data_IF_214882203654
#
_entry.id   IF_214882203654
#
_cell.length_a   1.000
_cell.length_b   1.000
_cell.length_c   1.000
_cell.angle_alpha   90.00
_cell.angle_beta   90.00
_cell.angle_gamma   90.00
#
_symmetry.space_group_name_H-M   'P 1'
#
loop_
_entity.id
_entity.type
_entity.pdbx_description
1 polymer ?
#
# COMPACT_ATOMS: atom_id res chain seq x y z
N UNK A 1 -16.78 -1.90 -6.86
CA UNK A 1 -14.99 -1.13 -5.89
C UNK A 1 -14.58 -0.62 -7.26
N UNK A 2 -14.25 0.99 -7.30
CA UNK A 2 -13.43 1.38 -8.06
C UNK A 2 -11.20 1.17 -7.54
N UNK A 3 -11.20 1.60 -8.86
CA UNK A 3 -9.25 1.42 -8.32
C UNK A 3 -9.10 2.54 -8.14
N UNK A 4 -8.16 3.03 -6.95
CA UNK A 4 -7.76 4.24 -6.82
C UNK A 4 -7.11 4.32 -6.24
N UNK A 5 -5.21 3.09 -6.44
CA UNK A 5 -4.34 3.20 -6.29
C UNK A 5 -3.30 1.99 -7.23
N UNK A 6 -2.47 2.16 -7.51
CA UNK A 6 -1.59 1.47 -8.39
C UNK A 6 0.03 1.19 -7.64
N UNK A 7 0.63 0.11 -7.67
CA UNK A 7 2.06 0.36 -7.24
C UNK A 7 2.96 -0.75 -7.97
N UNK A 8 3.51 -0.30 -8.43
CA UNK A 8 4.71 -0.92 -9.68
C UNK A 8 5.27 -1.71 -8.45
N UNK A 9 5.48 -2.88 -8.68
CA UNK A 9 6.46 -3.85 -7.57
C UNK A 9 7.85 -4.06 -8.33
N UNK A 10 7.86 -3.60 -9.85
CA UNK A 10 9.47 -3.69 -10.19
C UNK A 10 9.85 -2.86 -9.93
N UNK A 11 10.97 -2.59 -9.05
CA UNK A 11 12.70 -1.93 -9.04
C UNK A 11 13.60 -3.27 -8.97
N UNK A 12 13.81 -3.24 -9.85
CA UNK A 12 15.88 -4.16 -10.38
C UNK A 12 15.51 -5.56 -9.65
N UNK A 13 15.09 -7.02 -10.89
CA UNK A 13 15.14 -8.02 -10.42
C UNK A 13 14.65 -8.99 -8.97
N UNK A 14 13.99 -8.07 -8.41
CA UNK A 14 13.57 -8.47 -7.04
C UNK A 14 12.12 -9.62 -6.80
N UNK A 15 12.03 -10.93 -6.07
CA UNK A 15 11.03 -11.04 -6.19
C UNK A 15 10.65 -10.92 -4.78
N UNK A 16 9.58 -9.97 -4.79
CA UNK A 16 8.90 -9.61 -3.42
C UNK A 16 7.92 -10.54 -3.50
N UNK A 17 7.65 -10.83 -2.32
CA UNK A 17 6.45 -11.88 -1.91
C UNK A 17 5.03 -11.07 -1.75
N UNK A 18 4.69 -11.34 -2.38
CA UNK A 18 2.77 -10.26 -2.73
C UNK A 18 2.21 -10.11 -1.60
N UNK A 19 2.29 -11.54 -0.36
CA UNK A 19 1.16 -10.89 0.59
C UNK A 19 2.34 -9.71 1.37
N UNK A 20 4.00 -9.93 1.31
CA UNK A 20 4.38 -8.95 2.46
C UNK A 20 4.49 -7.58 1.50
N UNK A 21 3.85 -7.38 0.47
CA UNK A 21 3.67 -5.74 -0.10
C UNK A 21 2.41 -5.86 0.65
N UNK A 22 1.39 -6.33 0.48
CA UNK A 22 -0.23 -6.45 1.24
C UNK A 22 0.22 -5.82 2.55
N UNK A 23 0.83 -6.58 3.53
CA UNK A 23 0.57 -6.19 4.81
C UNK A 23 1.95 -4.79 5.29
N UNK A 24 3.06 -4.63 3.80
CA UNK A 24 3.60 -3.31 4.16
C UNK A 24 2.91 -1.71 3.80
N UNK A 25 1.92 -2.26 2.40
CA UNK A 25 1.00 -1.24 2.47
C UNK A 25 -0.07 -0.44 3.10
N UNK A 26 -0.94 -1.74 3.77
CA UNK A 26 -1.61 -1.82 5.09
C UNK A 26 -0.75 -0.87 6.20
N UNK A 27 0.35 -1.56 6.41
CA UNK A 27 0.94 -1.15 7.27
C UNK A 27 1.43 0.40 7.42
N UNK A 28 1.84 0.77 6.89
CA UNK A 28 2.63 2.26 6.17
C UNK A 28 1.67 3.50 5.65
N UNK A 29 0.63 2.96 5.30
CA UNK A 29 -0.63 4.01 4.68
C UNK A 29 -2.28 3.43 6.33
N UNK A 30 -2.08 4.77 6.71
CA UNK A 30 -2.80 5.53 7.40
C UNK A 30 -5.01 4.84 6.76
N UNK A 31 -4.20 5.78 5.22
CA UNK A 31 -5.40 5.24 4.44
C UNK A 31 -6.22 3.92 3.89
N UNK A 32 -5.12 3.26 3.54
CA UNK A 32 -5.32 2.14 3.35
C UNK A 32 -5.39 1.13 4.18
N UNK A 33 -5.16 1.51 5.81
CA UNK A 33 -5.64 0.71 6.58
C UNK A 33 -6.97 1.21 6.78
N UNK A 34 -7.46 2.63 6.83
CA UNK A 34 -8.68 2.79 7.13
C UNK A 34 -9.20 1.61 6.30
N UNK A 35 -9.59 1.49 4.94
CA UNK A 35 -10.33 0.90 4.15
C UNK A 35 -9.74 -1.02 4.45
N UNK A 36 -9.32 -1.15 5.00
CA UNK A 36 -8.69 -2.72 5.30
C UNK A 36 -9.56 -2.79 6.12
N UNK A 37 -9.37 -2.12 7.47
CA UNK A 37 -10.12 -2.30 8.73
C UNK A 37 -11.80 -2.49 9.00
N UNK A 38 -12.22 -1.25 7.58
CA UNK A 38 -13.57 -1.19 6.93
C UNK A 38 -14.25 -2.77 6.22
N UNK A 39 -13.54 -3.78 5.76
CA UNK A 39 -13.32 -4.48 5.18
C UNK A 39 -13.82 -4.04 3.36
N UNK A 40 -13.47 -2.82 3.31
CA UNK A 40 -14.00 -1.95 2.41
C UNK A 40 -12.70 -2.24 1.01
N UNK A 41 -11.51 -2.83 1.22
CA UNK A 41 -9.84 -2.88 1.07
C UNK A 41 -10.61 -3.97 -0.12
N UNK A 42 -9.85 -4.35 -1.56
CA UNK A 42 -9.32 -5.10 -2.20
C UNK A 42 -8.22 -4.73 -3.16
N UNK A 43 -7.04 -5.81 -2.57
CA UNK A 43 -5.84 -5.77 -3.08
C UNK A 43 -5.62 -7.20 -4.82
N UNK A 44 -5.35 -6.31 -5.51
CA UNK A 44 -4.86 -7.40 -6.74
C UNK A 44 -3.64 -7.22 -7.04
N UNK A 45 -3.18 -8.53 -6.95
CA UNK A 45 -2.03 -8.29 -8.22
C UNK A 45 -1.89 -9.07 -9.49
N UNK A 46 -1.29 -8.02 -10.38
CA UNK A 46 -0.97 -7.95 -11.65
C UNK A 46 0.11 -8.34 -12.16
N UNK A 47 0.07 -9.89 -11.80
CA UNK A 47 1.28 -10.47 -12.42
C UNK A 47 1.92 -10.10 -13.89
N UNK A 48 1.38 -9.94 -14.84
CA UNK A 48 1.73 -9.47 -16.75
C UNK A 48 2.49 -8.35 -16.09
N UNK A 49 2.20 -7.33 -15.37
CA UNK A 49 2.65 -5.73 -15.57
C UNK A 49 3.22 -5.51 -14.10
N UNK A 50 3.44 -6.60 -13.02
CA UNK A 50 4.20 -6.51 -11.99
C UNK A 50 3.95 -5.45 -11.35
N UNK A 51 2.60 -5.37 -11.38
CA UNK A 51 1.46 -3.93 -10.64
C UNK A 51 0.67 -4.64 -9.18
N UNK A 52 0.96 -3.94 -8.19
CA UNK A 52 0.18 -4.12 -7.24
C UNK A 52 -1.20 -3.42 -7.10
N UNK A 53 -2.73 -3.61 -7.68
CA UNK A 53 -4.19 -2.40 -7.80
C UNK A 53 -4.61 -2.62 -6.68
N UNK A 54 -5.53 -1.39 -6.02
CA UNK A 54 -5.34 -0.75 -4.83
C UNK A 54 -7.13 -0.84 -5.27
N UNK A 55 -8.44 -1.10 -4.61
CA UNK A 55 -9.53 -1.12 -5.11
C UNK A 55 -10.09 -1.16 -3.60
N UNK A 56 -11.25 0.03 -4.13
CA UNK A 56 -12.33 0.25 -2.46
C UNK A 56 -13.80 0.39 -3.09
N UNK A 57 -14.97 0.37 -2.00
CA UNK A 57 -15.75 1.44 -2.25
C UNK A 57 -15.83 2.75 -1.99
N UNK A 58 -16.45 3.15 -2.69
CA UNK A 58 -16.61 4.23 -3.10
C UNK A 58 -16.92 5.52 -1.43
N UNK A 59 -17.96 5.02 -1.06
CA UNK A 59 -18.57 5.75 0.10
C UNK A 59 -17.36 5.87 0.85
N UNK A 60 -16.27 4.29 1.05
CA UNK A 60 -15.52 4.61 1.82
C UNK A 60 -14.18 4.94 1.55
N UNK A 61 -13.66 5.65 0.28
CA UNK A 61 -12.97 6.15 -0.46
C UNK A 61 -12.88 7.49 -0.47
N UNK A 62 -14.03 8.59 0.07
CA UNK A 62 -14.22 9.65 -0.10
C UNK A 62 -13.82 9.74 1.25
N UNK A 63 -14.49 9.01 2.32
CA UNK A 63 -14.19 9.18 4.09
C UNK A 63 -12.43 9.09 3.75
N UNK A 64 -11.74 8.48 3.28
CA UNK A 64 -10.32 8.13 3.44
C UNK A 64 -9.80 9.20 3.15
N UNK A 65 -9.90 9.68 2.11
CA UNK A 65 -9.63 10.74 1.49
C UNK A 65 -9.52 12.33 2.25
N UNK A 66 -11.01 12.19 2.82
CA UNK A 66 -11.25 13.65 3.61
C UNK A 66 -10.46 13.38 5.11
N UNK A 67 -10.32 12.19 5.64
CA UNK A 67 -9.62 11.85 7.10
C UNK A 67 -8.02 11.72 6.81
N UNK A 68 -7.60 11.13 5.42
CA UNK A 68 -6.03 11.17 5.68
C UNK A 68 -5.45 11.73 4.54
N UNK A 69 -6.07 12.14 3.19
CA UNK A 69 -5.49 13.18 2.16
C UNK A 69 -5.23 11.70 1.27
N UNK A 70 -3.69 11.53 1.44
CA UNK A 70 -3.16 11.12 0.07
C UNK A 70 -3.20 9.17 0.89
N UNK A 71 -3.01 8.22 -0.06
CA UNK A 71 -2.69 6.92 0.23
C UNK A 71 -1.53 6.60 0.13
N UNK A 72 -0.38 7.82 0.21
CA UNK A 72 0.96 7.13 0.79
C UNK A 72 1.47 8.23 0.96
N UNK A 73 2.36 8.92 2.28
CA UNK A 73 3.17 10.03 2.22
C UNK A 73 3.81 10.42 1.36
N UNK A 74 3.83 11.56 0.20
CA UNK A 74 4.56 11.72 -0.34
C UNK A 74 4.32 10.68 -1.74
N UNK A 75 5.62 10.76 -2.86
CA UNK A 75 5.74 9.89 -4.03
C UNK A 75 6.56 8.87 -3.88
N UNK A 76 6.30 8.06 -2.84
CA UNK A 76 7.10 6.82 -2.43
C UNK A 76 7.03 5.67 -3.29
N UNK A 77 7.64 5.14 -4.14
CA UNK A 77 7.77 3.37 -4.49
C UNK A 77 7.81 2.39 -3.43
N UNK A 78 7.58 1.32 -3.71
CA UNK A 78 7.52 0.50 -3.01
C UNK A 78 8.78 -0.20 -2.49
N UNK A 79 9.69 -0.07 -3.12
CA UNK A 79 11.21 0.06 -2.61
C UNK A 79 11.64 0.60 -1.30
N UNK A 80 11.17 1.61 -1.66
CA UNK A 80 11.46 3.14 -0.73
C UNK A 80 10.71 3.06 0.67
N UNK A 81 8.84 1.90 0.60
CA UNK A 81 8.25 1.83 1.59
C UNK A 81 9.47 0.27 2.49
N UNK A 82 9.66 -0.23 1.58
CA UNK A 82 10.46 -1.46 2.05
C UNK A 82 11.06 -1.09 2.64
N UNK A 83 12.64 -0.56 2.80
CA UNK A 83 13.74 0.16 2.76
C UNK A 83 13.26 0.66 4.22
N UNK A 84 12.75 1.31 4.16
CA UNK A 84 11.99 2.23 5.55
C UNK A 84 11.44 1.69 6.66
N UNK A 85 10.77 0.55 6.08
CA UNK A 85 10.44 -0.49 7.17
C UNK A 85 11.61 -1.37 7.38
N UNK A 86 12.29 -1.97 6.80
CA UNK A 86 13.68 -2.85 7.30
C UNK A 86 14.62 -1.85 8.41
N UNK A 87 14.59 -0.71 8.02
CA UNK A 87 15.59 0.54 8.56
C UNK A 87 14.97 1.00 10.19
N UNK A 88 13.64 0.84 10.55
CA UNK A 88 12.61 1.11 11.08
C UNK A 88 12.91 0.12 12.43
N UNK A 89 13.38 -1.55 12.12
CA UNK A 89 12.89 -2.48 12.47
C UNK A 89 14.38 -2.69 12.75
N UNK A 90 15.53 -2.01 11.83
CA UNK A 90 16.78 -2.48 12.82
C UNK A 90 17.07 -1.31 14.25
N UNK A 91 16.56 -0.50 13.76
CA UNK A 91 16.42 0.67 14.71
C UNK A 91 15.82 0.79 15.85
N UNK A 92 14.94 -0.22 16.20
CA UNK A 92 13.67 -0.79 17.08
C UNK A 92 12.87 0.52 17.34
N UNK A 93 12.24 2.02 16.13
CA UNK A 93 11.53 2.51 15.63
C UNK A 93 10.41 1.63 14.88
N UNK A 94 8.94 1.80 15.54
CA UNK A 94 8.31 1.76 14.32
C UNK A 94 8.02 2.89 13.41
N UNK A 95 7.66 2.28 12.08
CA UNK A 95 7.60 3.46 11.14
C UNK A 95 6.44 3.96 11.24
#
# INVERSE_FOLDING_TARGET
MKKFFAMPLKSYNENVPIELAKDLLVKESPFVKYLSDNGALAIRHMKSRATMECYADEKHLVIAKLKYGKVLPGKMSFIEIFIRNQLSRKLGVSP
#
